data_IF_718567066474
#
_entry.id   IF_718567066474
#
_cell.length_a   1.000
_cell.length_b   1.000
_cell.length_c   1.000
_cell.angle_alpha   90.00
_cell.angle_beta   90.00
_cell.angle_gamma   90.00
#
_symmetry.space_group_name_H-M   'P 1'
#
loop_
_entity.id
_entity.type
_entity.pdbx_description
1 polymer ?
#
# COMPACT_ATOMS: atom_id res chain seq x y z
N UNK A 1 16.89 10.76 17.61
CA UNK A 1 16.26 10.87 16.36
C UNK A 1 15.91 9.34 16.67
N UNK A 2 14.05 9.21 16.85
CA UNK A 2 13.83 7.71 16.51
C UNK A 2 12.48 8.09 16.44
N UNK A 3 11.64 8.44 15.45
CA UNK A 3 9.98 8.40 15.35
C UNK A 3 9.81 6.86 14.22
N UNK A 4 10.28 5.66 14.78
CA UNK A 4 9.98 4.44 14.26
C UNK A 4 8.38 4.00 13.97
N UNK A 5 7.76 4.85 13.22
CA UNK A 5 6.72 4.82 12.70
C UNK A 5 7.13 3.44 12.13
N UNK A 6 6.09 2.51 12.03
CA UNK A 6 6.72 0.70 12.00
C UNK A 6 6.50 1.19 10.66
N UNK A 7 7.46 1.00 9.54
CA UNK A 7 6.98 1.31 7.92
C UNK A 7 7.55 -0.05 7.49
N UNK A 8 6.29 -0.85 7.53
CA UNK A 8 5.85 -1.94 7.05
C UNK A 8 4.75 -1.90 6.24
N UNK A 9 4.69 -3.35 4.97
CA UNK A 9 3.76 -3.00 4.16
C UNK A 9 2.08 -3.46 4.34
N UNK A 10 1.21 -2.78 3.80
CA UNK A 10 0.11 -2.78 4.73
C UNK A 10 -0.43 -4.04 4.03
N UNK A 11 0.04 -4.72 3.05
CA UNK A 11 -0.30 -5.88 2.57
C UNK A 11 0.42 -7.35 3.23
N UNK A 12 1.74 -7.30 3.39
CA UNK A 12 2.09 -8.31 4.25
C UNK A 12 3.29 -8.17 4.87
N UNK A 13 3.25 -6.76 5.46
CA UNK A 13 3.96 -6.47 6.92
C UNK A 13 5.65 -6.60 7.01
N UNK A 14 5.89 -6.68 5.87
CA UNK A 14 7.45 -6.56 5.85
C UNK A 14 8.16 -5.16 5.42
N UNK A 15 9.30 -5.35 6.58
CA UNK A 15 10.07 -3.61 6.73
C UNK A 15 10.71 -3.73 5.69
N UNK A 16 11.38 -2.21 5.85
CA UNK A 16 12.52 -1.72 4.39
C UNK A 16 13.65 -2.72 4.62
N UNK A 17 14.08 -3.39 5.58
CA UNK A 17 15.00 -4.42 5.42
C UNK A 17 15.10 -5.79 5.22
N UNK A 18 13.76 -5.95 4.53
CA UNK A 18 13.15 -7.35 4.08
C UNK A 18 12.90 -6.95 2.28
N UNK A 19 12.55 -5.78 2.31
CA UNK A 19 11.58 -5.35 1.11
C UNK A 19 11.82 -3.67 0.98
N UNK A 20 11.83 -3.14 -0.58
CA UNK A 20 11.88 -2.24 -0.63
C UNK A 20 10.89 -1.29 -0.04
N UNK A 21 10.29 -0.29 -0.14
CA UNK A 21 8.58 -0.03 0.71
C UNK A 21 8.68 1.63 -0.29
N UNK A 22 7.84 1.72 -0.49
CA UNK A 22 6.74 2.41 -2.02
C UNK A 22 6.11 3.52 -0.92
N UNK A 23 5.80 4.71 -0.59
CA UNK A 23 5.17 5.52 0.49
C UNK A 23 4.02 6.02 -0.20
N UNK A 24 2.49 6.16 -0.08
CA UNK A 24 1.61 6.32 -0.24
C UNK A 24 0.92 7.47 0.50
N UNK A 25 0.78 8.23 -0.09
CA UNK A 25 0.04 9.46 0.47
C UNK A 25 -1.66 9.30 0.76
N UNK A 26 -2.41 8.91 1.81
CA UNK A 26 -3.73 9.07 1.36
C UNK A 26 -4.18 9.25 2.51
N UNK A 27 -6.10 10.43 1.85
CA UNK A 27 -6.65 10.29 3.34
C UNK A 27 -6.06 11.61 4.56
N UNK A 28 -5.14 11.98 4.30
CA UNK A 28 -3.37 12.48 5.26
C UNK A 28 -2.76 11.51 6.51
N UNK A 29 -3.15 10.33 5.94
CA UNK A 29 -2.12 9.40 6.10
C UNK A 29 -1.02 8.77 5.57
N UNK A 30 0.21 8.40 5.83
CA UNK A 30 1.27 8.40 5.13
C UNK A 30 1.13 6.59 5.37
N UNK A 31 0.98 5.64 4.14
CA UNK A 31 1.06 3.77 4.23
C UNK A 31 1.87 3.75 3.27
N UNK A 32 2.77 2.68 3.78
CA UNK A 32 3.98 2.13 3.10
C UNK A 32 3.27 0.56 1.99
N UNK A 33 3.57 0.12 0.74
CA UNK A 33 3.37 -0.94 0.31
C UNK A 33 4.67 -1.25 -0.20
N UNK A 34 4.95 -2.63 -0.27
CA UNK A 34 6.09 -3.20 -1.06
C UNK A 34 6.24 -3.14 -2.79
N UNK A 35 7.02 -3.39 -3.28
CA UNK A 35 6.60 -3.58 -4.89
C UNK A 35 6.09 -5.15 -5.44
N UNK A 36 5.92 -5.87 -4.71
CA UNK A 36 5.22 -7.11 -4.75
C UNK A 36 3.86 -7.19 -4.86
N UNK A 37 3.67 -6.02 -3.97
CA UNK A 37 2.18 -6.15 -3.39
C UNK A 37 1.52 -4.44 -4.02
N UNK A 38 1.92 -3.51 -4.88
CA UNK A 38 1.92 -2.63 -5.52
C UNK A 38 0.91 -2.76 -6.63
N UNK A 39 1.02 -4.19 -7.80
CA UNK A 39 0.06 -4.30 -8.04
C UNK A 39 -1.33 -4.76 -7.86
N UNK A 40 -1.48 -4.60 -6.43
CA UNK A 40 -3.27 -5.13 -5.95
C UNK A 40 -3.31 -4.24 -5.76
N UNK A 41 -2.72 -2.97 -5.50
CA UNK A 41 -3.34 -1.78 -5.22
C UNK A 41 -3.96 -0.89 -6.63
N UNK A 42 -3.15 -1.28 -7.64
CA UNK A 42 -3.19 -0.87 -9.35
C UNK A 42 -4.38 -2.11 -10.29
N UNK A 43 -4.60 -3.18 -9.91
CA UNK A 43 -5.25 -4.20 -10.12
C UNK A 43 -6.67 -5.02 -9.88
N UNK A 44 -6.37 -4.75 -8.72
CA UNK A 44 -6.96 -5.28 -7.72
C UNK A 44 -7.31 -4.69 -6.02
N UNK A 45 -7.59 -3.27 -6.03
CA UNK A 45 -7.59 -2.81 -4.74
C UNK A 45 -9.19 -3.44 -4.35
N UNK A 46 -9.95 -3.72 -4.64
CA UNK A 46 -11.00 -5.20 -3.30
C UNK A 46 -10.54 -5.57 -2.23
N UNK A 47 -8.70 -6.48 -3.04
CA UNK A 47 -8.47 -6.85 -1.51
C UNK A 47 -7.60 -6.06 -1.00
N UNK A 48 -7.90 -5.15 -0.89
CA UNK A 48 -7.09 -4.08 0.36
C UNK A 48 -8.34 -3.51 1.17
N UNK A 49 -9.69 -4.31 1.43
CA UNK A 49 -10.49 -4.12 1.92
C UNK A 49 -9.92 -4.81 3.57
N UNK A 50 -10.06 -3.43 4.54
CA UNK A 50 -9.89 -3.93 5.59
C UNK A 50 -8.13 -3.67 6.03
N UNK A 51 -7.41 -3.42 5.26
CA UNK A 51 -6.22 -2.92 5.29
C UNK A 51 -5.89 -1.69 4.89
N UNK A 52 -6.30 -0.92 3.97
CA UNK A 52 -6.12 0.18 3.29
C UNK A 52 -7.67 0.59 3.61
N UNK A 53 -7.70 1.99 4.00
CA UNK A 53 -9.09 2.66 4.47
C UNK A 53 -10.05 3.21 3.56
N UNK A 54 -11.33 2.57 3.08
CA UNK A 54 -12.01 3.11 1.95
C UNK A 54 -11.30 2.30 0.44
N UNK A 55 -10.52 1.45 0.82
CA UNK A 55 -10.98 0.34 -0.30
C UNK A 55 -11.89 0.27 -1.11
N UNK A 56 -12.79 -0.32 -0.39
CA UNK A 56 -13.83 -0.49 -0.70
C UNK A 56 -14.45 0.30 -1.93
N UNK A 57 -14.05 1.59 -2.11
CA UNK A 57 -14.63 2.79 -2.98
C UNK A 57 -13.42 2.93 -4.42
N UNK A 58 -12.16 2.18 -4.00
CA UNK A 58 -11.19 2.00 -5.26
C UNK A 58 -11.47 1.07 -6.37
N UNK A 59 -10.86 1.60 -7.51
CA UNK A 59 -11.47 0.92 -8.53
C UNK A 59 -10.05 0.62 -9.47
N UNK A 60 -9.40 -0.38 -9.61
CA UNK A 60 -8.71 -0.64 -10.69
C UNK A 60 -7.85 0.61 -11.64
N UNK A 61 -7.06 0.47 -12.27
CA UNK A 61 -6.77 1.49 -12.94
C UNK A 61 -6.90 1.05 -14.24
N UNK A 62 -7.22 1.81 -15.47
CA UNK A 62 -8.03 1.38 -16.53
C UNK A 62 -6.59 1.72 -17.82
N UNK A 63 -6.06 0.23 -17.81
CA UNK A 63 -4.76 0.13 -18.65
C UNK A 63 -4.92 0.49 -19.94
N UNK A 64 -4.41 1.70 -20.55
CA UNK A 64 -4.52 2.43 -21.51
C UNK A 64 -3.00 1.59 -22.61
N UNK A 65 -3.34 0.63 -23.58
CA UNK A 65 -2.73 0.58 -24.39
C UNK A 65 -1.70 1.35 -25.31
#
# INVERSE_FOLDING_TARGET
MSDSTDQSCLACQRGPDETPLVQLAYRGSILWICPQHLPILIHDPGRLVGLLPGAETLRPAEGHD
#
